data_IF_725453568583
#
_entry.id   IF_725453568583
#
_cell.length_a   1.000
_cell.length_b   1.000
_cell.length_c   1.000
_cell.angle_alpha   90.00
_cell.angle_beta   90.00
_cell.angle_gamma   90.00
#
_symmetry.space_group_name_H-M   'P 1'
#
loop_
_entity.id
_entity.type
_entity.pdbx_description
1 polymer ?
#
# COMPACT_ATOMS: atom_id res chain seq x y z
N UNK A 1 27.31 -22.06 -36.49
CA UNK A 1 26.84 -20.73 -35.76
C UNK A 1 25.64 -21.06 -35.03
N UNK A 2 25.71 -20.94 -33.88
CA UNK A 2 24.51 -20.69 -33.12
C UNK A 2 24.66 -20.02 -31.63
N UNK A 3 25.17 -18.67 -31.38
CA UNK A 3 25.28 -17.72 -30.61
C UNK A 3 24.42 -17.99 -29.51
N UNK A 4 24.48 -18.49 -29.00
CA UNK A 4 24.22 -18.39 -26.77
C UNK A 4 23.90 -17.01 -26.82
N UNK A 5 22.60 -16.39 -26.71
CA UNK A 5 22.37 -15.27 -26.62
C UNK A 5 22.27 -15.41 -24.84
N UNK A 6 23.13 -14.44 -24.46
CA UNK A 6 22.66 -14.74 -22.21
C UNK A 6 21.78 -13.98 -22.55
N UNK A 7 21.21 -14.95 -21.29
CA UNK A 7 19.52 -14.68 -21.00
C UNK A 7 19.71 -13.60 -20.27
N UNK A 8 18.90 -12.58 -21.16
CA UNK A 8 18.28 -11.31 -20.63
C UNK A 8 17.30 -12.01 -18.88
N UNK A 9 18.48 -11.70 -17.92
CA UNK A 9 17.31 -11.60 -16.47
C UNK A 9 16.20 -10.47 -16.70
N UNK A 10 15.21 -10.45 -16.16
CA UNK A 10 14.30 -9.47 -16.11
C UNK A 10 14.62 -8.46 -15.42
N UNK A 11 14.48 -7.49 -16.60
CA UNK A 11 14.67 -6.31 -15.98
C UNK A 11 14.19 -5.81 -15.05
N UNK A 12 14.83 -5.43 -13.58
CA UNK A 12 14.24 -5.11 -12.36
C UNK A 12 13.10 -4.49 -12.38
N UNK A 13 11.76 -5.08 -12.50
CA UNK A 13 10.81 -4.53 -12.58
C UNK A 13 10.60 -3.40 -11.50
N UNK A 14 10.50 -1.88 -11.91
CA UNK A 14 10.62 -0.94 -11.53
C UNK A 14 9.24 -1.25 -9.95
N UNK A 15 9.59 -0.95 -8.88
CA UNK A 15 9.25 -2.01 -7.59
C UNK A 15 8.80 -0.70 -6.79
N UNK A 16 8.79 0.31 -7.37
CA UNK A 16 8.57 1.54 -6.98
C UNK A 16 6.75 1.81 -6.72
N UNK A 17 6.40 1.83 -5.86
CA UNK A 17 4.99 2.08 -5.64
C UNK A 17 4.09 3.39 -6.43
N UNK A 18 3.04 3.42 -6.76
CA UNK A 18 2.02 4.71 -7.13
C UNK A 18 2.77 5.96 -6.35
N UNK A 19 2.14 5.45 -5.28
CA UNK A 19 1.93 6.63 -4.17
C UNK A 19 3.18 6.96 -3.73
N UNK A 20 4.85 6.54 -3.90
CA UNK A 20 5.85 6.86 -3.62
C UNK A 20 6.48 7.48 -4.81
N UNK A 21 5.85 7.30 -6.39
CA UNK A 21 5.96 8.09 -7.40
C UNK A 21 5.37 9.43 -7.69
N UNK A 22 3.99 9.34 -7.34
CA UNK A 22 3.19 9.89 -7.57
C UNK A 22 2.39 11.31 -6.37
N UNK A 23 2.83 10.56 -5.37
CA UNK A 23 2.02 11.47 -4.10
C UNK A 23 3.11 11.43 -3.02
N UNK A 24 4.81 11.84 -2.79
CA UNK A 24 5.46 11.89 -1.90
C UNK A 24 5.05 12.65 -0.28
N UNK A 25 4.05 13.37 -0.91
CA UNK A 25 3.31 13.58 0.48
C UNK A 25 2.49 12.81 1.17
N UNK A 26 1.77 12.21 0.46
CA UNK A 26 1.00 11.22 1.06
C UNK A 26 2.10 9.79 1.65
N UNK A 27 2.93 9.67 1.07
CA UNK A 27 4.04 8.96 1.78
C UNK A 27 4.92 9.54 3.17
N UNK A 28 5.05 10.86 3.11
CA UNK A 28 5.83 11.40 4.34
C UNK A 28 4.95 11.24 5.21
N UNK A 29 3.85 11.33 5.07
CA UNK A 29 2.72 11.56 5.87
C UNK A 29 2.38 10.27 6.77
N UNK A 30 2.25 9.36 6.12
CA UNK A 30 2.45 7.56 6.71
C UNK A 30 3.45 7.37 7.02
N UNK A 31 4.82 7.76 6.77
CA UNK A 31 5.77 7.15 7.70
C UNK A 31 6.04 8.29 8.30
N UNK A 32 5.50 9.28 9.08
CA UNK A 32 5.55 10.18 10.27
C UNK A 32 4.69 9.81 11.19
N UNK A 33 3.50 9.10 10.68
CA UNK A 33 2.28 8.39 11.17
C UNK A 33 2.07 7.15 11.95
N UNK A 34 2.73 6.05 11.16
CA UNK A 34 3.07 4.73 10.96
C UNK A 34 3.83 4.31 12.40
N UNK A 35 4.20 5.00 13.31
CA UNK A 35 4.85 4.51 14.22
C UNK A 35 3.31 4.16 15.18
N UNK A 36 2.66 5.17 15.53
CA UNK A 36 1.70 4.83 16.01
C UNK A 36 0.34 4.16 15.35
N UNK A 37 -0.58 3.33 15.37
CA UNK A 37 -0.89 2.61 14.75
C UNK A 37 -2.68 3.63 14.62
N UNK A 38 -3.21 4.20 15.79
CA UNK A 38 -4.04 5.23 15.84
C UNK A 38 -4.11 6.51 14.81
N UNK A 39 -2.47 6.76 14.67
CA UNK A 39 -2.23 7.85 13.89
C UNK A 39 -1.91 7.65 12.78
N UNK A 40 -1.69 6.40 12.64
CA UNK A 40 -1.80 6.50 11.05
C UNK A 40 -3.20 5.87 10.73
N UNK A 41 -3.92 5.51 11.43
CA UNK A 41 -5.27 5.60 11.06
C UNK A 41 -6.14 6.49 10.90
N UNK A 42 -6.00 7.56 11.78
CA UNK A 42 -6.55 8.72 11.57
C UNK A 42 -5.73 9.52 10.33
N UNK A 43 -4.86 9.53 10.06
CA UNK A 43 -4.05 9.90 8.32
C UNK A 43 -4.96 9.28 7.33
N UNK A 44 -5.03 8.29 7.50
CA UNK A 44 -5.48 7.36 6.48
C UNK A 44 -7.00 8.00 6.36
N UNK A 45 -7.77 8.32 7.33
CA UNK A 45 -8.82 8.52 7.42
C UNK A 45 -8.99 10.16 6.60
N UNK A 46 -8.27 10.87 6.74
CA UNK A 46 -7.96 12.27 6.23
C UNK A 46 -7.91 12.27 4.49
N UNK A 47 -7.69 10.88 4.20
CA UNK A 47 -6.90 10.66 2.88
C UNK A 47 -8.33 9.99 1.47
N UNK A 48 -9.01 9.01 3.04
CA UNK A 48 -9.60 7.99 1.98
C UNK A 48 -11.41 8.38 2.16
N UNK A 49 -11.25 9.00 3.38
CA UNK A 49 -12.62 9.95 3.65
C UNK A 49 -12.81 11.23 2.90
N UNK A 50 -14.08 11.25 2.00
CA UNK A 50 -14.10 12.22 0.91
C UNK A 50 -14.76 13.31 1.92
N UNK A 51 -14.60 14.67 2.73
CA UNK A 51 -14.94 15.58 2.73
C UNK A 51 -14.10 16.63 2.63
N UNK A 52 -13.53 16.45 0.24
CA UNK A 52 -12.80 17.66 -0.01
C UNK A 52 -13.44 18.16 -1.06
N UNK A 53 -14.87 18.79 -0.99
CA UNK A 53 -15.35 19.75 -2.06
C UNK A 53 -14.69 19.66 -3.10
N UNK A 54 -15.32 19.02 -4.20
CA UNK A 54 -14.59 19.24 -5.43
C UNK A 54 -13.15 18.70 -6.01
N UNK A 55 -12.90 18.33 -5.15
CA UNK A 55 -11.41 17.77 -5.50
C UNK A 55 -11.51 16.22 -6.67
N UNK A 56 -10.51 16.15 -7.73
CA UNK A 56 -10.40 14.82 -8.73
C UNK A 56 -10.50 13.77 -7.39
N UNK A 57 -10.64 12.71 -7.44
CA UNK A 57 -10.69 11.75 -6.81
C UNK A 57 -9.00 10.85 -7.03
N UNK A 58 -8.21 10.14 -6.04
CA UNK A 58 -7.17 9.37 -6.02
C UNK A 58 -7.31 8.66 -7.49
N UNK A 59 -6.23 8.23 -8.35
CA UNK A 59 -6.31 7.24 -9.54
C UNK A 59 -6.35 5.97 -8.91
N UNK A 60 -7.30 5.04 -9.49
CA UNK A 60 -7.67 3.65 -8.78
C UNK A 60 -6.62 3.35 -8.06
N UNK A 61 -5.46 2.78 -9.02
CA UNK A 61 -3.78 2.16 -8.46
C UNK A 61 -3.50 2.62 -7.10
N UNK A 62 -3.74 4.20 -6.97
CA UNK A 62 -3.28 5.08 -5.92
C UNK A 62 -3.94 4.36 -4.70
N UNK A 63 -5.62 4.33 -4.94
CA UNK A 63 -6.61 3.81 -3.82
C UNK A 63 -6.58 2.99 -3.39
N UNK A 64 -5.89 1.67 -4.06
CA UNK A 64 -5.71 0.52 -3.98
C UNK A 64 -4.44 -0.12 -2.91
N UNK A 65 -3.65 0.83 -2.99
CA UNK A 65 -2.40 0.97 -1.97
C UNK A 65 -2.50 1.73 -0.98
N UNK A 66 -3.58 2.26 -0.78
CA UNK A 66 -4.05 3.14 0.42
C UNK A 66 -4.92 1.64 1.00
N UNK A 67 -5.37 1.41 0.43
CA UNK A 67 -6.84 0.48 0.84
C UNK A 67 -5.58 -0.64 1.40
N UNK A 68 -4.65 -1.33 1.10
CA UNK A 68 -4.33 -1.96 1.31
C UNK A 68 -3.32 -1.57 2.47
N UNK A 69 -2.52 -0.76 2.32
CA UNK A 69 -2.24 0.26 3.89
C UNK A 69 -2.77 0.10 4.75
N UNK A 70 -4.38 0.62 4.67
CA UNK A 70 -5.50 0.37 5.55
C UNK A 70 -5.98 -0.94 6.22
N UNK A 71 -5.77 -1.71 5.81
CA UNK A 71 -6.02 -3.13 6.05
C UNK A 71 -4.88 -3.45 6.97
N UNK A 72 -3.41 -3.25 6.56
CA UNK A 72 -2.27 -3.61 7.37
C UNK A 72 -2.48 -2.94 8.47
N UNK A 73 -2.61 -1.62 8.56
CA UNK A 73 -2.88 -0.94 9.86
C UNK A 73 -4.06 -1.32 10.85
N UNK A 74 -4.80 -1.87 9.96
CA UNK A 74 -6.03 -2.42 10.98
C UNK A 74 -5.65 -3.64 12.22
N UNK A 75 -5.25 -4.12 10.65
CA UNK A 75 -4.20 -5.97 11.51
C UNK A 75 -3.63 -5.28 12.84
N UNK A 76 -2.92 -4.15 12.81
CA UNK A 76 -1.78 -4.50 13.28
C UNK A 76 -2.15 -3.34 14.93
N UNK A 77 -3.72 -3.19 14.96
CA UNK A 77 -4.99 -2.29 16.36
C UNK A 77 -5.43 -3.80 16.77
N UNK A 78 -5.77 -4.72 16.34
CA UNK A 78 -6.60 -5.81 15.95
C UNK A 78 -5.84 -6.88 16.28
N UNK A 79 -4.47 -6.68 15.78
CA UNK A 79 -3.74 -8.28 16.06
C UNK A 79 -2.62 -8.42 17.05
N UNK A 80 -2.87 -8.03 18.42
CA UNK A 80 -1.37 -7.87 19.30
C UNK A 80 -1.74 -8.61 20.67
N UNK A 81 -1.81 -10.43 20.19
CA UNK A 81 -0.91 -11.60 21.04
C UNK A 81 -0.11 -12.47 20.27
N UNK A 82 -0.70 -12.85 19.33
CA UNK A 82 -0.06 -13.77 18.51
C UNK A 82 0.31 -13.37 17.40
N UNK A 83 1.46 -13.21 16.78
CA UNK A 83 2.49 -12.90 15.78
C UNK A 83 1.60 -13.04 14.36
N UNK A 84 1.33 -12.26 13.70
CA UNK A 84 0.61 -12.09 12.24
C UNK A 84 1.63 -12.51 11.59
N UNK A 85 1.78 -13.73 11.02
CA UNK A 85 2.36 -13.67 9.78
C UNK A 85 1.44 -13.13 8.50
N UNK A 86 1.77 -11.86 8.09
CA UNK A 86 0.93 -11.09 6.97
C UNK A 86 1.59 -11.62 5.93
N UNK A 87 1.09 -12.58 5.10
CA UNK A 87 1.99 -13.16 3.51
C UNK A 87 0.82 -11.80 2.38
N UNK A 88 1.86 -11.74 1.64
CA UNK A 88 1.71 -10.80 0.50
C UNK A 88 0.91 -11.18 -0.46
N UNK A 89 0.41 -12.47 -0.48
CA UNK A 89 0.04 -13.61 -1.27
C UNK A 89 -1.73 -13.89 -0.34
N UNK A 90 -1.95 -13.61 0.62
CA UNK A 90 -3.17 -13.10 1.16
C UNK A 90 -3.68 -12.34 1.52
N UNK A 91 -3.50 -11.32 0.28
CA UNK A 91 -4.04 -9.89 -0.17
C UNK A 91 -5.03 -9.69 -1.36
N UNK A 92 -6.46 -10.33 -0.96
CA UNK A 92 -7.23 -10.08 -2.11
C UNK A 92 -8.48 -9.62 -1.54
N UNK A 93 -9.27 -8.37 -2.30
CA UNK A 93 -10.49 -8.11 -1.69
C UNK A 93 -11.14 -9.16 -2.87
N UNK A 94 -11.66 -10.03 -1.08
CA UNK A 94 -13.25 -10.77 -1.09
C UNK A 94 -12.87 -12.16 -2.19
N UNK A 95 -12.11 -13.38 -1.61
CA UNK A 95 -12.48 -14.58 -1.99
C UNK A 95 -11.73 -15.56 -0.55
N UNK A 96 -13.17 -15.37 0.16
CA UNK A 96 -12.99 -16.26 1.49
C UNK A 96 -14.31 -17.32 2.29
N UNK A 97 -15.24 -17.63 0.76
CA UNK A 97 -16.21 -18.75 1.59
C UNK A 97 -15.58 -19.63 2.28
#
# INVERSE_FOLDING_TARGET
MDKQNPGQEPAAADTTSVLERRFPHIVKGLVQAWIEPEAADRFLATILVDDRNGRAGLPEEAFEELMFISDLNWKRRHFNDNGVQVSPLRFGFGNGL
#
